data_IF_117388602888
#
_entry.id   IF_117388602888
#
_cell.length_a   1.000
_cell.length_b   1.000
_cell.length_c   1.000
_cell.angle_alpha   90.00
_cell.angle_beta   90.00
_cell.angle_gamma   90.00
#
_symmetry.space_group_name_H-M   'P 1'
#
loop_
_entity.id
_entity.type
_entity.pdbx_description
1 polymer ?
#
# COMPACT_ATOMS: atom_id res chain seq x y z
N UNK A 1 -19.33 4.94 19.25
CA UNK A 1 -19.66 6.81 18.03
C UNK A 1 -18.31 6.73 17.23
N UNK A 2 -17.00 6.97 18.29
CA UNK A 2 -15.85 7.31 17.72
C UNK A 2 -15.48 6.28 16.81
N UNK A 3 -15.57 4.85 16.47
CA UNK A 3 -15.78 4.29 15.79
C UNK A 3 -15.83 4.16 14.16
N UNK A 4 -17.72 4.52 14.57
CA UNK A 4 -18.29 5.12 13.02
C UNK A 4 -17.63 6.01 12.24
N UNK A 5 -17.49 7.17 13.11
CA UNK A 5 -17.13 8.18 12.42
C UNK A 5 -15.55 7.87 11.91
N UNK A 6 -14.52 7.07 12.44
CA UNK A 6 -13.49 7.09 11.61
C UNK A 6 -13.38 5.76 10.42
N UNK A 7 -14.51 5.37 10.57
CA UNK A 7 -14.72 4.22 9.01
C UNK A 7 -15.32 5.15 7.80
N UNK A 8 -16.10 6.44 8.90
CA UNK A 8 -17.05 7.51 7.97
C UNK A 8 -15.17 8.40 7.24
N UNK A 9 -14.88 8.46 7.74
CA UNK A 9 -13.83 9.34 7.42
C UNK A 9 -12.93 8.84 6.88
N UNK A 10 -12.10 7.05 6.48
CA UNK A 10 -11.57 6.69 5.69
C UNK A 10 -12.29 6.23 4.42
N UNK A 11 -13.66 6.12 4.57
CA UNK A 11 -14.57 5.70 3.26
C UNK A 11 -14.47 7.48 2.32
N UNK A 12 -14.69 8.20 2.81
CA UNK A 12 -14.54 9.79 2.09
C UNK A 12 -12.97 10.09 1.78
N UNK A 13 -11.88 9.76 2.52
CA UNK A 13 -10.23 9.39 1.74
C UNK A 13 -10.42 8.45 0.37
N UNK A 14 -11.15 7.16 0.77
CA UNK A 14 -10.87 6.23 -0.28
C UNK A 14 -11.52 6.78 -1.31
N UNK A 15 -12.90 7.30 -1.53
CA UNK A 15 -13.99 7.90 -2.61
C UNK A 15 -12.95 9.24 -3.05
N UNK A 16 -11.88 9.81 -2.57
CA UNK A 16 -11.59 11.14 -3.09
C UNK A 16 -10.31 10.73 -3.70
N UNK A 17 -9.59 9.55 -3.25
CA UNK A 17 -8.60 8.95 -3.91
C UNK A 17 -8.80 8.30 -5.31
N UNK A 18 -10.10 7.50 -5.39
CA UNK A 18 -10.87 6.86 -6.31
C UNK A 18 -11.19 8.11 -6.91
N UNK A 19 -11.86 9.12 -6.72
CA UNK A 19 -12.11 10.34 -7.61
C UNK A 19 -10.99 10.41 -8.61
N UNK A 20 -9.85 11.21 -7.64
CA UNK A 20 -8.47 11.60 -8.53
C UNK A 20 -8.04 10.78 -9.82
N UNK A 21 -8.05 9.63 -8.77
CA UNK A 21 -7.20 7.92 -10.13
C UNK A 21 -8.11 8.16 -11.33
N UNK A 22 -9.35 8.48 -11.21
CA UNK A 22 -10.41 8.26 -12.14
C UNK A 22 -10.31 9.53 -13.32
N UNK A 23 -10.35 10.54 -12.58
CA UNK A 23 -9.85 12.05 -13.61
C UNK A 23 -8.60 11.94 -14.00
N UNK A 24 -7.83 11.78 -13.73
CA UNK A 24 -6.33 11.43 -13.99
C UNK A 24 -6.62 10.35 -15.21
N UNK A 25 -7.14 9.36 -14.83
CA UNK A 25 -6.93 8.23 -16.41
C UNK A 25 -7.76 8.79 -17.19
N UNK A 26 -8.93 9.38 -16.94
CA UNK A 26 -9.87 10.29 -18.33
C UNK A 26 -8.85 11.56 -18.58
N UNK A 27 -8.21 12.20 -17.88
CA UNK A 27 -7.29 13.16 -18.48
C UNK A 27 -6.31 12.50 -19.44
N UNK A 28 -5.59 11.52 -19.32
CA UNK A 28 -4.45 10.89 -20.00
C UNK A 28 -5.13 10.55 -21.50
N UNK A 29 -6.81 9.95 -21.47
CA UNK A 29 -7.60 10.28 -22.73
C UNK A 29 -7.48 11.40 -23.41
N UNK A 30 -7.67 12.45 -23.18
CA UNK A 30 -7.68 14.04 -23.78
C UNK A 30 -6.50 14.30 -23.92
N UNK A 31 -5.55 14.30 -23.25
CA UNK A 31 -4.02 14.61 -23.37
C UNK A 31 -3.40 14.23 -24.96
N UNK A 32 -3.93 12.98 -25.65
CA UNK A 32 -3.65 12.80 -26.75
C UNK A 32 -4.62 13.87 -28.14
N UNK A 33 -5.06 14.83 -27.20
CA UNK A 33 -6.03 15.82 -28.30
C UNK A 33 -5.32 16.93 -27.86
N UNK A 34 -5.52 17.16 -26.59
CA UNK A 34 -4.91 18.81 -26.30
C UNK A 34 -3.42 19.29 -26.01
N UNK A 35 -2.56 18.16 -27.41
CA UNK A 35 -1.32 18.99 -27.02
C UNK A 35 -1.05 20.39 -28.07
N UNK A 36 -2.09 21.03 -28.06
CA UNK A 36 -2.30 22.36 -28.40
C UNK A 36 -2.42 23.53 -27.74
N UNK A 37 -2.63 23.97 -26.63
CA UNK A 37 -3.16 24.66 -25.67
C UNK A 37 -2.22 24.89 -24.31
N UNK A 38 -1.34 25.46 -24.98
CA UNK A 38 -0.68 26.44 -23.63
C UNK A 38 -1.15 26.54 -22.30
N UNK A 39 -0.17 26.76 -21.32
CA UNK A 39 -0.04 27.78 -20.61
C UNK A 39 -1.18 28.22 -19.56
N UNK A 40 -0.14 28.67 -18.22
CA UNK A 40 -0.36 29.09 -17.22
C UNK A 40 -2.17 29.93 -16.77
N UNK A 41 -1.86 29.24 -15.58
CA UNK A 41 -2.93 29.45 -14.56
C UNK A 41 -2.43 28.95 -13.21
N UNK A 42 -1.63 30.49 -12.68
CA UNK A 42 -1.47 30.26 -10.64
C UNK A 42 -2.65 31.02 -10.36
N UNK A 43 -2.91 30.12 -9.35
CA UNK A 43 -3.38 31.22 -8.52
C UNK A 43 -5.54 31.52 -8.68
N UNK A 44 -6.36 30.33 -8.22
CA UNK A 44 -7.24 30.55 -7.21
C UNK A 44 -7.67 29.37 -6.29
N UNK A 45 -7.93 29.22 -5.53
CA UNK A 45 -8.33 28.38 -4.64
C UNK A 45 -10.14 27.94 -4.80
N UNK A 46 -10.12 26.62 -5.27
CA UNK A 46 -10.92 25.49 -5.64
C UNK A 46 -10.67 24.13 -6.14
N UNK A 47 -10.88 23.63 -5.22
CA UNK A 47 -10.52 21.83 -5.64
C UNK A 47 -9.44 21.69 -6.16
N UNK A 48 -8.20 21.80 -5.89
CA UNK A 48 -6.26 21.09 -6.19
C UNK A 48 -6.69 20.17 -5.44
N UNK A 49 -7.35 18.85 -5.76
CA UNK A 49 -6.92 17.76 -5.07
C UNK A 49 -5.51 16.99 -4.77
N UNK A 50 -4.60 16.80 -4.65
CA UNK A 50 -3.41 16.85 -5.00
C UNK A 50 -3.28 15.15 -5.43
N UNK A 51 -2.42 14.83 -6.09
CA UNK A 51 -2.47 13.48 -6.42
C UNK A 51 -2.55 12.91 -5.31
N UNK A 52 -3.43 11.80 -4.86
CA UNK A 52 -2.99 11.07 -3.31
C UNK A 52 -1.24 10.78 -2.94
N UNK A 53 -0.58 10.56 -3.87
CA UNK A 53 0.47 10.67 -3.84
C UNK A 53 1.65 11.93 -3.39
N UNK A 54 1.24 13.18 -3.90
CA UNK A 54 1.47 13.95 -3.09
C UNK A 54 1.11 14.01 -1.16
N UNK A 55 -0.15 13.79 -1.07
CA UNK A 55 -0.94 13.18 -0.14
C UNK A 55 0.24 12.46 0.91
N UNK A 56 0.75 12.13 0.44
CA UNK A 56 1.97 11.04 1.20
C UNK A 56 2.94 11.82 1.94
N UNK A 57 3.25 13.10 1.54
CA UNK A 57 4.06 13.99 2.04
C UNK A 57 3.48 15.34 2.37
N UNK A 58 2.21 15.19 3.27
CA UNK A 58 1.91 16.30 4.08
C UNK A 58 2.27 16.29 5.22
N UNK A 59 2.40 17.32 6.02
CA UNK A 59 2.41 17.96 7.33
C UNK A 59 1.81 16.85 8.42
N UNK A 60 0.99 16.55 8.00
CA UNK A 60 -0.15 15.88 9.27
C UNK A 60 0.03 14.29 8.77
N UNK A 61 0.75 13.44 10.37
CA UNK A 61 0.76 12.64 10.30
C UNK A 61 -0.42 11.62 9.88
N UNK A 62 -1.37 12.09 10.72
CA UNK A 62 -2.49 11.23 10.58
C UNK A 62 -3.30 11.62 9.13
N UNK A 63 -3.24 12.21 8.26
CA UNK A 63 -3.49 12.36 6.99
C UNK A 63 -2.68 11.36 6.04
N UNK A 64 -1.20 11.30 6.51
CA UNK A 64 -0.53 10.51 5.65
C UNK A 64 -0.61 9.02 6.12
N UNK A 65 -0.87 8.82 7.19
CA UNK A 65 -1.46 7.00 7.43
C UNK A 65 -2.85 6.72 6.96
N UNK A 66 -4.06 7.53 6.95
CA UNK A 66 -4.91 7.40 6.34
C UNK A 66 -4.98 7.00 4.91
N UNK A 67 -4.10 8.01 4.00
CA UNK A 67 -3.93 8.20 2.51
C UNK A 67 -3.62 6.35 2.11
N UNK A 68 -1.98 6.11 3.67
CA UNK A 68 -1.20 5.14 2.75
C UNK A 68 -2.19 3.70 3.12
N UNK A 69 -3.23 3.74 4.13
CA UNK A 69 -4.16 2.74 4.07
C UNK A 69 -4.99 2.65 3.14
N UNK A 70 -5.43 3.57 2.56
CA UNK A 70 -6.39 3.71 1.40
C UNK A 70 -5.76 3.15 0.38
N UNK A 71 -4.34 3.23 0.16
CA UNK A 71 -3.73 3.11 -1.30
C UNK A 71 -3.59 1.42 -0.88
N UNK A 72 -3.16 1.21 0.03
CA UNK A 72 -3.11 -0.16 0.88
C UNK A 72 -4.29 -1.36 0.11
N UNK A 73 -5.46 -0.50 0.50
CA UNK A 73 -6.83 -1.22 0.15
C UNK A 73 -7.07 -1.13 -0.89
N UNK A 74 -6.53 -0.29 -1.98
CA UNK A 74 -7.02 0.02 -3.33
C UNK A 74 -6.09 -0.94 -3.99
N UNK A 75 -5.21 -0.70 -3.62
CA UNK A 75 -4.50 -2.07 -3.85
C UNK A 75 -4.33 -3.82 -4.46
N UNK A 76 -5.54 -3.94 -4.14
CA UNK A 76 -6.68 -5.13 -4.05
C UNK A 76 -7.02 -5.26 -5.42
N UNK A 77 -7.20 -4.24 -5.57
CA UNK A 77 -8.58 -3.85 -7.21
C UNK A 77 -6.97 -4.04 -8.32
N UNK A 78 -6.89 -4.40 -9.25
CA UNK A 78 -6.11 -4.48 -10.64
C UNK A 78 -6.60 -3.11 -10.96
N UNK A 79 -7.73 -3.12 -11.57
CA UNK A 79 -7.77 -1.06 -12.29
C UNK A 79 -7.27 0.27 -11.38
N UNK A 80 -7.15 -0.26 -10.07
CA UNK A 80 -6.67 0.57 -8.62
C UNK A 80 -5.26 0.69 -8.81
N UNK A 81 -4.53 -0.42 -8.68
CA UNK A 81 -3.45 -0.53 -8.73
C UNK A 81 -2.54 -0.18 -10.53
N UNK A 82 -2.96 -0.36 -11.43
CA UNK A 82 -3.01 0.14 -13.23
C UNK A 82 -2.52 1.70 -12.88
N UNK A 83 -3.51 2.33 -11.88
CA UNK A 83 -4.04 3.63 -11.85
C UNK A 83 -2.87 4.33 -11.45
N UNK A 84 -2.71 3.57 -10.06
CA UNK A 84 -1.53 4.22 -9.07
C UNK A 84 -0.25 3.99 -9.53
N UNK A 85 0.04 2.98 -9.98
CA UNK A 85 1.09 2.70 -11.09
C UNK A 85 1.43 4.04 -11.94
N UNK A 86 0.31 4.48 -12.43
CA UNK A 86 0.23 5.30 -13.77
C UNK A 86 0.64 6.93 -12.93
N UNK A 87 0.77 7.13 -11.79
CA UNK A 87 0.86 8.51 -10.97
C UNK A 87 2.03 8.70 -9.61
N UNK A 88 2.67 7.61 -10.48
CA UNK A 88 4.41 7.76 -9.74
C UNK A 88 4.13 6.94 -8.13
N UNK A 89 3.06 6.88 -7.68
CA UNK A 89 2.77 5.49 -6.30
C UNK A 89 3.82 5.09 -5.88
N UNK A 90 4.04 4.23 -6.96
CA UNK A 90 5.27 3.20 -6.67
C UNK A 90 6.56 3.87 -6.33
N UNK A 91 7.38 4.81 -6.32
CA UNK A 91 8.34 5.59 -5.66
C UNK A 91 7.93 5.64 -4.80
N UNK A 92 7.13 6.66 -4.27
CA UNK A 92 6.73 6.97 -2.84
C UNK A 92 6.70 6.28 -2.14
N UNK A 93 6.01 4.52 -2.22
CA UNK A 93 5.68 3.53 -1.57
C UNK A 93 7.22 2.79 -1.33
N UNK A 94 8.13 2.94 -2.29
CA UNK A 94 9.52 2.52 -1.74
C UNK A 94 10.18 3.23 -1.05
N UNK A 95 10.06 4.19 -1.12
CA UNK A 95 11.07 5.35 -0.16
C UNK A 95 10.21 5.41 1.25
N UNK A 96 8.54 5.37 1.20
CA UNK A 96 8.00 5.00 2.62
C UNK A 96 8.15 3.33 3.43
N UNK A 97 8.86 2.78 2.85
CA UNK A 97 9.85 1.48 3.40
C UNK A 97 10.57 1.67 4.61
N UNK A 98 11.15 2.93 4.23
CA UNK A 98 12.10 3.61 5.94
C UNK A 98 11.15 4.70 6.69
N UNK A 99 10.00 4.71 6.42
CA UNK A 99 9.38 5.39 7.09
C UNK A 99 9.60 5.85 8.91
N UNK A 100 9.22 6.25 9.68
CA UNK A 100 9.51 5.99 11.17
C UNK A 100 8.62 5.21 11.39
N UNK A 101 7.03 5.62 10.82
CA UNK A 101 6.02 4.78 11.42
C UNK A 101 5.78 3.48 10.65
N UNK A 102 5.68 2.51 11.82
CA UNK A 102 5.49 1.19 11.49
C UNK A 102 4.06 0.77 10.70
N UNK A 103 3.21 1.66 10.94
CA UNK A 103 1.62 1.77 9.80
C UNK A 103 1.99 1.66 8.65
N UNK A 104 3.07 3.02 8.33
CA UNK A 104 2.91 3.65 7.02
C UNK A 104 4.11 2.31 6.55
N UNK A 105 4.99 2.03 7.26
CA UNK A 105 5.85 0.88 6.14
C UNK A 105 4.65 -0.34 6.17
N UNK A 106 4.27 -0.41 6.86
CA UNK A 106 3.18 -1.51 6.73
C UNK A 106 2.13 -1.74 5.20
N UNK A 107 1.72 -0.40 5.43
CA UNK A 107 0.90 -0.05 4.11
C UNK A 107 1.56 -0.14 2.84
N UNK A 108 3.02 0.20 2.73
CA UNK A 108 3.71 0.15 1.34
C UNK A 108 3.66 -1.10 1.25
N UNK A 109 4.07 -1.50 2.78
CA UNK A 109 4.80 -2.95 1.92
C UNK A 109 3.57 -3.83 1.33
N UNK A 110 2.50 -3.92 1.98
CA UNK A 110 1.37 -4.51 1.82
C UNK A 110 0.96 -4.24 0.10
N UNK A 111 0.85 -2.69 -0.40
CA UNK A 111 0.43 -2.17 -1.31
C UNK A 111 1.46 -2.34 -2.60
N UNK A 112 2.99 -2.56 -2.28
CA UNK A 112 3.93 -3.23 -3.03
C UNK A 112 3.83 -4.65 -3.19
N UNK A 113 3.85 -5.31 -2.03
CA UNK A 113 3.88 -6.84 -2.88
C UNK A 113 2.38 -7.27 -3.67
N UNK A 114 1.40 -6.44 -3.33
CA UNK A 114 0.11 -6.78 -4.28
C UNK A 114 0.42 -6.15 -5.95
N UNK A 115 1.22 -5.10 -5.85
CA UNK A 115 1.40 -4.72 -7.21
C UNK A 115 2.37 -5.72 -7.79
N UNK A 116 3.31 -6.15 -7.19
CA UNK A 116 4.73 -7.25 -7.50
C UNK A 116 3.96 -8.48 -8.18
N UNK A 117 2.73 -8.72 -7.46
CA UNK A 117 1.72 -10.05 -7.87
C UNK A 117 1.38 -9.56 -9.20
N UNK A 118 0.70 -8.32 -9.43
CA UNK A 118 0.10 -8.51 -10.72
C UNK A 118 0.99 -8.19 -11.69
N UNK A 119 0.78 -9.18 -12.67
CA UNK A 119 1.48 -9.84 -13.82
C UNK A 119 1.36 -8.27 -14.45
N UNK A 120 0.24 -7.48 -14.40
CA UNK A 120 0.33 -6.68 -15.58
C UNK A 120 1.11 -5.58 -15.88
N UNK A 121 1.78 -5.43 -13.97
CA UNK A 121 2.57 -4.57 -14.03
C UNK A 121 3.98 -4.78 -13.84
N UNK A 122 4.49 -6.02 -14.48
CA UNK A 122 5.53 -6.66 -14.39
C UNK A 122 7.16 -5.92 -14.69
N UNK A 123 7.05 -5.31 -15.88
CA UNK A 123 7.99 -4.07 -16.74
C UNK A 123 8.52 -3.11 -15.91
N UNK A 124 6.86 -2.08 -15.44
CA UNK A 124 6.70 -1.35 -15.02
C UNK A 124 7.33 -1.07 -13.22
N UNK A 125 7.28 -2.27 -12.57
CA UNK A 125 7.88 -2.59 -10.75
C UNK A 125 9.08 -2.64 -11.06
N UNK A 126 9.72 -3.86 -12.38
CA UNK A 126 10.83 -4.32 -12.67
C UNK A 126 12.04 -3.98 -11.01
N UNK A 127 11.97 -2.77 -11.45
CA UNK A 127 13.09 -1.44 -10.29
C UNK A 127 12.74 -2.19 -9.01
N UNK A 128 11.90 -2.07 -8.88
CA UNK A 128 11.15 -2.44 -7.00
C UNK A 128 11.57 -3.46 -6.54
N UNK A 129 11.70 -4.60 -7.39
CA UNK A 129 12.05 -6.17 -6.94
C UNK A 129 14.01 -6.06 -7.03
N UNK A 130 14.43 -4.74 -6.87
CA UNK A 130 15.80 -4.52 -7.11
C UNK A 130 16.41 -3.46 -6.09
N UNK A 131 15.34 -2.86 -5.48
CA UNK A 131 15.40 -1.92 -4.42
C UNK A 131 15.70 -2.67 -3.21
N UNK A 132 17.23 -2.19 -2.41
CA UNK A 132 17.49 -2.73 -1.35
C UNK A 132 15.91 -2.72 -0.29
N UNK A 133 15.51 -1.68 0.29
CA UNK A 133 14.06 -1.19 0.35
C UNK A 133 13.69 -2.21 0.62
N UNK A 134 13.09 -2.82 -0.67
CA UNK A 134 12.39 -3.64 -0.98
C UNK A 134 12.55 -4.97 -0.50
N UNK A 135 13.75 -5.56 -0.87
CA UNK A 135 14.39 -7.00 -0.44
C UNK A 135 14.41 -6.83 0.83
N UNK A 136 15.25 -6.04 1.59
CA UNK A 136 14.61 -5.64 3.43
C UNK A 136 13.91 -5.91 3.96
N UNK A 137 12.92 -5.18 3.14
CA UNK A 137 11.16 -5.60 3.65
C UNK A 137 10.76 -7.08 3.50
N UNK A 138 11.18 -8.00 2.25
CA UNK A 138 10.72 -9.26 2.17
C UNK A 138 11.56 -10.33 2.87
N UNK A 139 12.62 -9.86 3.03
CA UNK A 139 13.59 -11.07 4.30
C UNK A 139 12.80 -10.79 5.33
N UNK A 140 12.18 -9.38 6.05
CA UNK A 140 11.88 -9.28 7.47
C UNK A 140 10.43 -10.39 7.13
N UNK A 141 9.45 -10.03 6.16
CA UNK A 141 8.25 -10.68 5.80
C UNK A 141 8.51 -12.34 5.83
N UNK A 142 9.89 -12.73 5.14
CA UNK A 142 10.16 -14.36 5.58
C UNK A 142 10.17 -14.67 6.78
N UNK A 143 11.16 -14.16 7.12
CA UNK A 143 11.63 -13.97 8.57
C UNK A 143 10.39 -14.48 9.86
N UNK A 144 9.12 -13.26 9.38
CA UNK A 144 8.29 -13.57 10.07
C UNK A 144 7.72 -14.71 10.00
N UNK A 145 7.19 -14.97 8.58
CA UNK A 145 6.77 -16.63 8.52
C UNK A 145 7.50 -17.34 8.86
N UNK A 146 8.95 -17.55 8.71
CA UNK A 146 9.22 -18.92 9.31
C UNK A 146 9.43 -19.29 10.66
N UNK A 147 8.86 -17.96 11.74
CA UNK A 147 9.13 -17.53 13.31
C UNK A 147 7.39 -18.52 13.47
N UNK A 148 6.27 -17.98 13.09
CA UNK A 148 5.24 -18.05 12.95
C UNK A 148 5.05 -19.82 12.93
N UNK A 149 5.60 -20.39 11.44
CA UNK A 149 5.51 -21.77 11.06
C UNK A 149 6.53 -22.76 12.06
N UNK A 150 7.27 -22.24 12.99
CA UNK A 150 8.09 -22.97 13.96
C UNK A 150 7.30 -22.47 14.77
N UNK A 151 6.91 -21.94 15.13
CA UNK A 151 5.94 -21.76 16.75
C UNK A 151 4.86 -22.75 16.56
N UNK A 152 4.44 -23.20 15.72
CA UNK A 152 2.69 -24.06 15.21
C UNK A 152 3.69 -25.15 15.22
N UNK A 153 4.69 -25.77 14.60
CA UNK A 153 5.84 -26.91 14.72
C UNK A 153 5.82 -27.55 15.64
N UNK A 154 6.40 -26.26 17.00
CA UNK A 154 6.86 -26.24 18.25
C UNK A 154 5.88 -26.86 19.14
N UNK A 155 4.36 -26.02 18.82
CA UNK A 155 3.12 -26.04 19.59
C UNK A 155 2.30 -27.77 19.38
N UNK A 156 2.26 -28.27 18.28
CA UNK A 156 2.34 -29.62 17.44
C UNK A 156 3.13 -30.43 18.60
N UNK A 157 4.22 -30.20 18.31
CA UNK A 157 5.27 -31.13 19.52
C UNK A 157 5.20 -31.40 21.18
N UNK A 158 4.89 -30.30 21.63
CA UNK A 158 4.60 -30.73 22.80
C UNK A 158 3.20 -30.83 22.95
N UNK A 159 1.89 -30.61 22.45
CA UNK A 159 0.95 -31.66 22.44
C UNK A 159 1.18 -33.21 22.53
N UNK A 160 2.05 -33.64 21.45
CA UNK A 160 2.23 -34.97 21.42
C UNK A 160 2.92 -35.40 22.52
N UNK A 161 3.90 -34.92 22.57
CA UNK A 161 5.10 -35.22 23.98
C UNK A 161 3.71 -35.43 25.10
N UNK A 162 2.95 -34.41 25.50
CA UNK A 162 2.23 -34.49 26.64
C UNK A 162 1.36 -35.82 26.89
N UNK A 163 0.82 -36.14 25.84
CA UNK A 163 0.17 -37.33 25.32
C UNK A 163 0.80 -38.46 25.43
N UNK A 164 1.86 -38.81 25.16
CA UNK A 164 2.80 -39.94 25.56
C UNK A 164 3.28 -40.18 26.69
N UNK A 165 3.13 -38.49 27.96
CA UNK A 165 3.79 -39.14 29.34
C UNK A 165 2.73 -39.25 30.56
N UNK A 166 0.99 -39.64 29.71
CA UNK A 166 0.26 -40.18 30.49
C UNK A 166 0.02 -41.39 30.26
N UNK A 167 0.29 -41.97 28.98
CA UNK A 167 0.47 -43.69 29.04
C UNK A 167 1.16 -44.32 29.37
N UNK A 168 2.50 -43.56 29.98
CA UNK A 168 3.62 -44.42 30.65
C UNK A 168 3.42 -44.88 32.22
N UNK A 169 2.36 -44.04 32.65
CA UNK A 169 2.00 -44.41 34.36
C UNK A 169 1.23 -45.11 34.84
N UNK A 170 0.28 -46.04 33.99
CA UNK A 170 -0.40 -46.97 34.48
C UNK A 170 0.23 -48.40 33.82
#
# INVERSE_FOLDING_TARGET
MKQRQKEDEQSEIEQIIRCEIQRKLNMKQTEKEDKQREGLIAGTGRDYIAPPVRLLEDRNSDVREKVSGAIAQLSYNEADRAALANSRAILQLVDMLQDESEEMRDNAAEALVNFTEDPSLGDRISYVLNSPSFQNMQERLTQIRASDAHLAASLRHVSFEQLTMEHALI
#
